data_IF_472950685660
#
_entry.id   IF_472950685660
#
_cell.length_a   1.000
_cell.length_b   1.000
_cell.length_c   1.000
_cell.angle_alpha   90.00
_cell.angle_beta   90.00
_cell.angle_gamma   90.00
#
_symmetry.space_group_name_H-M   'P 1'
#
loop_
_entity.id
_entity.type
_entity.pdbx_description
1 polymer ?
#
# COMPACT_ATOMS: atom_id res chain seq x y z
N UNK A 1 26.23 -18.56 19.24
CA UNK A 1 25.34 -17.51 18.66
C UNK A 1 24.14 -18.12 19.21
N UNK A 2 23.26 -17.57 19.57
CA UNK A 2 22.45 -17.36 19.87
C UNK A 2 20.82 -17.48 19.16
N UNK A 3 20.19 -18.98 18.69
CA UNK A 3 19.51 -19.53 17.40
C UNK A 3 18.01 -18.82 17.44
N UNK A 4 18.05 -17.15 16.40
CA UNK A 4 17.16 -16.50 16.60
C UNK A 4 15.53 -17.57 15.59
N UNK A 5 14.69 -17.98 16.33
CA UNK A 5 13.79 -18.29 15.34
C UNK A 5 12.76 -17.45 14.90
N UNK A 6 12.29 -17.50 13.82
CA UNK A 6 11.32 -16.12 12.81
C UNK A 6 9.81 -17.16 12.80
N UNK A 7 9.22 -17.41 12.70
CA UNK A 7 7.38 -17.78 12.56
C UNK A 7 6.97 -17.73 11.20
N UNK A 8 6.86 -16.05 10.76
CA UNK A 8 6.83 -15.73 9.43
C UNK A 8 8.24 -14.63 9.07
N UNK A 9 8.38 -15.25 7.55
CA UNK A 9 9.55 -14.08 7.16
C UNK A 9 8.94 -13.85 5.67
N UNK A 10 8.61 -12.22 5.71
CA UNK A 10 8.38 -11.47 4.79
C UNK A 10 8.91 -10.86 3.68
N UNK A 11 9.30 -11.44 2.53
CA UNK A 11 10.48 -11.09 1.22
C UNK A 11 10.29 -9.60 0.24
N UNK A 12 10.41 -8.42 1.41
CA UNK A 12 10.28 -7.29 -0.06
C UNK A 12 9.30 -6.25 0.93
N UNK A 13 10.12 -5.35 1.78
CA UNK A 13 9.34 -4.47 2.58
C UNK A 13 8.22 -3.40 1.54
N UNK A 14 8.01 -3.33 0.72
CA UNK A 14 7.06 -2.27 -0.08
C UNK A 14 5.35 -2.78 -0.03
N UNK A 15 4.51 -2.22 -0.34
CA UNK A 15 3.06 -2.13 0.00
C UNK A 15 2.13 -3.49 0.35
N UNK A 16 2.62 -3.80 -0.50
CA UNK A 16 2.35 -5.78 -0.25
C UNK A 16 2.74 -6.14 1.52
N UNK A 17 4.02 -6.29 1.32
CA UNK A 17 5.00 -6.80 2.22
C UNK A 17 4.41 -6.75 3.81
N UNK A 18 4.33 -4.76 3.97
CA UNK A 18 4.16 -4.17 4.89
C UNK A 18 2.71 -4.50 4.88
N UNK A 19 1.63 -4.15 4.64
CA UNK A 19 0.38 -4.06 4.70
C UNK A 19 0.45 -5.55 5.51
N UNK A 20 1.02 -6.95 4.69
CA UNK A 20 0.92 -8.19 4.99
C UNK A 20 1.34 -7.84 7.28
N UNK A 21 2.72 -7.43 7.33
CA UNK A 21 3.47 -7.61 8.53
C UNK A 21 2.45 -6.63 9.75
N UNK A 22 1.66 -5.49 9.18
CA UNK A 22 0.98 -4.92 9.64
C UNK A 22 -1.00 -5.36 10.00
N UNK A 23 -1.01 -5.96 9.67
CA UNK A 23 -2.29 -6.94 9.37
C UNK A 23 -2.24 -7.87 10.48
N UNK A 24 -1.03 -8.68 10.51
CA UNK A 24 -0.47 -10.16 11.45
C UNK A 24 -0.07 -8.78 12.58
N UNK A 25 0.22 -8.03 13.07
CA UNK A 25 0.37 -7.13 13.99
C UNK A 25 -0.85 -6.74 15.33
N UNK A 26 -1.91 -6.62 14.00
CA UNK A 26 -3.01 -6.00 14.89
C UNK A 26 -3.77 -7.55 15.27
N UNK A 27 -3.69 -8.76 14.10
CA UNK A 27 -4.52 -9.43 14.30
C UNK A 27 -4.41 -10.66 15.33
N UNK A 28 -2.77 -10.70 15.56
CA UNK A 28 -1.75 -11.61 16.43
C UNK A 28 -1.21 -10.62 17.28
N UNK A 29 -0.97 -10.19 18.72
CA UNK A 29 -0.29 -9.63 19.38
C UNK A 29 0.98 -10.37 19.76
N UNK A 30 1.71 -9.57 19.20
CA UNK A 30 3.42 -10.30 19.99
C UNK A 30 4.38 -10.88 18.41
N UNK A 31 3.63 -11.16 17.78
CA UNK A 31 3.92 -11.92 15.98
C UNK A 31 5.26 -11.18 15.51
N UNK A 32 5.15 -9.49 15.60
CA UNK A 32 6.07 -8.71 15.35
C UNK A 32 7.75 -9.11 15.81
N UNK A 33 7.40 -9.80 17.60
CA UNK A 33 8.65 -10.43 17.70
C UNK A 33 9.06 -11.33 17.03
N UNK A 34 8.72 -11.78 16.15
CA UNK A 34 8.57 -13.49 15.76
C UNK A 34 8.27 -13.17 14.08
N UNK A 35 8.07 -11.71 13.32
CA UNK A 35 8.62 -11.82 11.85
C UNK A 35 9.54 -11.36 11.50
N UNK A 36 10.31 -11.67 10.51
CA UNK A 36 11.45 -11.14 9.83
C UNK A 36 11.24 -10.46 8.55
N UNK A 37 11.18 -8.89 8.04
CA UNK A 37 11.14 -8.42 6.95
C UNK A 37 12.38 -8.58 6.33
N UNK A 38 12.61 -8.64 5.36
CA UNK A 38 14.25 -8.68 4.56
C UNK A 38 13.92 -7.57 3.04
N UNK A 39 14.03 -6.66 2.78
CA UNK A 39 14.33 -5.78 1.81
C UNK A 39 15.50 -5.38 1.33
N UNK A 40 16.00 -5.45 0.19
CA UNK A 40 17.29 -5.33 -0.73
C UNK A 40 17.50 -4.32 -0.64
N UNK A 41 16.73 -3.34 -1.10
CA UNK A 41 17.01 -1.96 -0.84
C UNK A 41 16.89 -0.90 0.64
N UNK A 42 17.41 -0.06 0.60
CA UNK A 42 17.30 1.14 1.65
C UNK A 42 16.61 1.99 1.27
N UNK A 43 15.47 1.89 2.53
CA UNK A 43 14.48 3.02 2.58
C UNK A 43 14.64 5.00 3.15
N UNK A 44 13.75 5.88 2.55
CA UNK A 44 13.06 5.96 2.20
C UNK A 44 13.31 6.11 0.51
N UNK A 45 12.70 5.15 -0.50
CA UNK A 45 13.20 4.60 -2.22
C UNK A 45 11.98 5.04 -2.69
N UNK A 46 11.85 5.52 -4.43
CA UNK A 46 11.53 5.77 -5.29
C UNK A 46 10.72 4.15 -5.41
N UNK A 47 9.37 4.28 -5.38
CA UNK A 47 8.81 3.09 -5.83
C UNK A 47 8.02 2.99 -7.48
N UNK A 48 7.88 2.37 -8.31
CA UNK A 48 7.82 2.56 -9.85
C UNK A 48 6.10 2.12 -10.28
N UNK A 49 5.10 1.86 -8.88
CA UNK A 49 3.84 1.85 -9.35
C UNK A 49 2.99 3.36 -9.96
N UNK A 50 3.95 4.62 -9.89
CA UNK A 50 3.51 5.48 -10.69
C UNK A 50 2.89 6.89 -9.60
N UNK A 51 2.35 5.90 -8.02
CA UNK A 51 1.92 6.30 -7.28
C UNK A 51 0.38 6.54 -6.77
N UNK A 52 0.01 5.57 -8.20
CA UNK A 52 -1.96 5.80 -8.00
C UNK A 52 -2.66 4.89 -6.33
N UNK A 53 -3.09 5.23 -5.43
CA UNK A 53 -3.84 4.83 -4.86
C UNK A 53 -5.39 5.03 -5.60
N UNK A 54 -6.19 3.86 -5.46
CA UNK A 54 -7.33 3.68 -5.62
C UNK A 54 -8.32 3.74 -4.32
N UNK A 55 -9.47 3.95 -4.45
CA UNK A 55 -10.38 4.16 -3.38
C UNK A 55 -10.04 2.37 -2.59
N UNK A 56 -10.02 1.55 -2.52
CA UNK A 56 -9.91 0.60 -2.21
C UNK A 56 -8.45 0.06 -1.61
N UNK A 57 -7.82 0.73 -2.10
CA UNK A 57 -6.68 1.34 -1.07
C UNK A 57 -6.89 1.75 0.02
N UNK A 58 -7.42 2.89 -0.05
CA UNK A 58 -7.71 3.58 0.84
C UNK A 58 -8.76 2.81 2.25
N UNK A 59 -9.35 2.66 2.00
CA UNK A 59 -10.00 1.38 2.62
C UNK A 59 -9.23 0.27 3.89
N UNK A 60 -8.85 0.03 2.82
CA UNK A 60 -7.30 -1.04 3.64
C UNK A 60 -6.69 -0.05 4.63
N UNK A 61 -5.82 0.66 3.70
CA UNK A 61 -5.17 2.04 4.57
C UNK A 61 -5.66 2.44 5.77
N UNK A 62 -7.22 2.94 6.41
CA UNK A 62 -7.94 2.83 7.13
C UNK A 62 -8.04 2.33 8.07
N UNK A 63 -8.31 0.70 7.54
CA UNK A 63 -8.30 -0.55 8.57
C UNK A 63 -6.82 -0.17 9.25
N UNK A 64 -5.69 -0.27 8.80
CA UNK A 64 -4.39 -0.62 9.49
C UNK A 64 -4.80 1.13 10.22
N UNK A 65 -5.21 1.82 10.10
CA UNK A 65 -5.44 2.94 11.29
C UNK A 65 -4.60 4.30 10.53
N UNK A 66 -3.92 3.86 9.19
CA UNK A 66 -3.30 4.75 8.44
C UNK A 66 -4.45 5.87 7.73
N UNK A 67 -4.21 7.39 8.15
CA UNK A 67 -4.60 8.06 7.13
C UNK A 67 -4.11 8.74 6.46
N UNK A 68 -4.59 8.56 4.79
CA UNK A 68 -3.95 9.52 3.71
C UNK A 68 -3.63 10.79 3.64
N UNK A 69 -4.80 11.47 4.26
CA UNK A 69 -4.74 12.84 4.69
C UNK A 69 -3.59 13.49 4.90
N UNK A 70 -2.85 12.73 5.75
CA UNK A 70 -1.37 13.25 6.61
C UNK A 70 -0.43 13.58 5.68
N UNK A 71 -0.32 12.78 4.58
CA UNK A 71 0.57 12.57 3.23
C UNK A 71 0.62 13.80 2.40
N UNK A 72 1.64 13.86 1.61
CA UNK A 72 1.31 14.78 0.16
C UNK A 72 0.85 14.33 -0.77
N UNK A 73 -0.76 14.62 -1.55
CA UNK A 73 -1.01 13.41 -2.35
C UNK A 73 -1.59 14.67 -3.75
N UNK A 74 -2.15 14.60 -4.18
CA UNK A 74 -3.06 14.99 -5.44
C UNK A 74 -4.23 13.96 -5.84
N UNK A 75 -5.38 14.61 -5.43
CA UNK A 75 -6.52 13.96 -6.34
C UNK A 75 -6.93 13.93 -7.42
N UNK A 76 -6.96 13.07 -8.31
CA UNK A 76 -7.05 12.43 -9.48
C UNK A 76 -8.58 12.58 -9.87
N UNK A 77 -9.29 13.27 -10.04
CA UNK A 77 -11.18 13.48 -10.54
C UNK A 77 -11.16 11.98 -11.81
N UNK A 78 -10.28 11.61 -12.81
CA UNK A 78 -10.48 10.76 -14.11
C UNK A 78 -9.42 10.21 -14.06
N UNK A 79 -9.79 8.74 -14.49
CA UNK A 79 -8.13 8.23 -15.17
C UNK A 79 -8.65 8.04 -16.82
N UNK A 80 -7.85 7.62 -17.67
CA UNK A 80 -7.97 7.19 -19.37
C UNK A 80 -7.33 5.80 -19.22
N UNK A 81 -7.58 4.87 -19.53
CA UNK A 81 -6.85 3.64 -19.95
C UNK A 81 -6.94 3.12 -21.07
N UNK A 82 -5.63 3.25 -21.66
CA UNK A 82 -5.64 3.53 -23.16
C UNK A 82 -4.68 1.62 -23.32
N UNK A 83 -5.57 0.53 -23.79
CA UNK A 83 -4.96 -0.58 -24.38
C UNK A 83 -5.12 -1.06 -25.78
N UNK A 84 -4.66 -0.92 -26.58
CA UNK A 84 -4.24 -1.78 -27.78
C UNK A 84 -5.55 -0.16 -28.81
N UNK A 85 -5.33 0.41 -28.55
CA UNK A 85 -5.86 1.82 -29.13
C UNK A 85 -7.63 1.79 -28.81
N UNK A 86 -8.32 1.12 -27.76
CA UNK A 86 -8.89 0.83 -27.07
C UNK A 86 -9.18 1.63 -25.29
N UNK A 87 -9.55 2.73 -25.21
CA UNK A 87 -10.20 3.56 -23.75
C UNK A 87 -10.80 3.08 -23.35
N UNK A 88 -10.44 3.51 -21.81
CA UNK A 88 -11.65 2.93 -20.44
C UNK A 88 -11.18 4.45 -19.76
N UNK A 89 -12.17 5.25 -19.82
CA UNK A 89 -12.08 6.46 -18.98
C UNK A 89 -12.86 5.71 -17.51
N UNK A 90 -12.17 6.23 -16.50
CA UNK A 90 -12.82 5.79 -14.98
C UNK A 90 -13.07 7.32 -14.55
N UNK A 91 -14.44 7.30 -13.53
CA UNK A 91 -14.33 8.36 -12.80
C UNK A 91 -15.03 7.46 -11.45
N UNK A 92 -15.03 8.00 -10.21
CA UNK A 92 -15.86 7.33 -8.98
C UNK A 92 -17.14 7.89 -8.80
N UNK A 93 -17.51 7.15 -8.65
CA UNK A 93 -19.24 7.25 -8.57
C UNK A 93 -20.15 6.98 -7.41
N UNK A 94 -19.01 7.56 -6.31
CA UNK A 94 -18.83 7.28 -4.45
C UNK A 94 -19.46 8.32 -4.13
N UNK A 95 -19.55 9.47 -4.82
CA UNK A 95 -19.65 11.41 -4.82
C UNK A 95 -18.72 12.30 -4.14
N UNK A 96 -17.10 11.32 -4.12
CA UNK A 96 -16.18 12.07 -3.95
C UNK A 96 -15.35 12.62 -5.02
N UNK A 97 -16.31 12.13 -6.63
CA UNK A 97 -15.45 12.87 -7.72
C UNK A 97 -13.28 12.82 -7.90
N UNK A 98 -13.37 11.70 -6.84
CA UNK A 98 -11.97 10.97 -7.15
C UNK A 98 -11.82 9.73 -7.51
N UNK A 99 -11.23 9.59 -8.73
CA UNK A 99 -11.14 7.97 -9.29
C UNK A 99 -9.80 7.85 -8.82
N UNK A 100 -8.47 8.57 -8.17
CA UNK A 100 -7.33 8.07 -7.55
C UNK A 100 -6.57 8.56 -6.92
N UNK A 101 -6.13 9.41 -5.38
CA UNK A 101 -5.11 9.82 -5.07
C UNK A 101 -4.13 9.15 -5.75
N UNK A 102 -3.16 10.60 -5.84
CA UNK A 102 -1.36 10.31 -6.46
C UNK A 102 -0.55 10.86 -5.60
N UNK A 103 0.08 9.95 -4.99
CA UNK A 103 0.97 10.22 -3.53
C UNK A 103 2.61 9.87 -4.19
N UNK A 104 3.24 10.62 -3.64
CA UNK A 104 4.55 10.79 -4.56
C UNK A 104 5.94 10.90 -2.96
#
# INVERSE_FOLDING_TARGET
MAETHYDIIIVGAGPAGISVALHLAQIIPGIEKRTLILEKAHHPRHKLCGGGLLPDGEIVLRQLGLDISEIAHVNAPFAHFDFAGQGLAMTANDGTGIAFRLIR
#
